data_IF_515412129142
#
_entry.id   IF_515412129142
#
_cell.length_a   1.000
_cell.length_b   1.000
_cell.length_c   1.000
_cell.angle_alpha   90.00
_cell.angle_beta   90.00
_cell.angle_gamma   90.00
#
_symmetry.space_group_name_H-M   'P 1'
#
loop_
_entity.id
_entity.type
_entity.pdbx_description
1 polymer ?
#
# COMPACT_ATOMS: atom_id res chain seq x y z
N UNK A 1 -2.23 -23.45 -14.71
CA UNK A 1 -1.28 -23.18 -15.15
C UNK A 1 -1.48 -22.65 -15.96
N UNK A 2 -0.83 -21.61 -15.71
CA UNK A 2 -0.47 -20.23 -16.89
C UNK A 2 0.29 -19.06 -16.49
N UNK A 3 1.23 -19.33 -16.67
CA UNK A 3 2.68 -18.10 -16.05
C UNK A 3 2.37 -16.85 -16.75
N UNK A 4 2.82 -16.41 -15.62
CA UNK A 4 2.25 -14.52 -15.83
C UNK A 4 3.41 -13.66 -16.71
N UNK A 5 4.36 -14.52 -16.65
CA UNK A 5 5.90 -13.71 -17.87
C UNK A 5 4.96 -13.38 -19.32
N UNK A 6 4.17 -13.87 -19.62
CA UNK A 6 3.76 -13.83 -21.49
C UNK A 6 3.02 -12.25 -21.57
N UNK A 7 2.70 -11.86 -20.68
CA UNK A 7 1.65 -10.34 -21.10
C UNK A 7 2.51 -9.11 -21.05
N UNK A 8 3.61 -8.77 -20.64
CA UNK A 8 4.17 -7.72 -20.29
C UNK A 8 4.39 -7.66 -21.96
N UNK A 9 4.99 -8.12 -23.03
CA UNK A 9 5.47 -8.23 -24.47
C UNK A 9 4.50 -7.10 -25.07
N UNK A 10 3.19 -6.67 -24.98
CA UNK A 10 2.62 -6.74 -25.78
C UNK A 10 1.37 -4.96 -25.42
N UNK A 11 2.23 -4.81 -24.29
CA UNK A 11 1.46 -2.94 -24.44
C UNK A 11 2.66 -1.92 -24.43
N UNK A 12 3.91 -2.16 -25.31
CA UNK A 12 4.48 -1.13 -25.45
C UNK A 12 3.83 -0.62 -27.22
N UNK A 13 2.50 0.32 -27.32
CA UNK A 13 2.43 1.50 -28.13
C UNK A 13 2.21 2.58 -26.95
N UNK A 14 2.67 3.74 -27.25
CA UNK A 14 2.38 5.30 -26.91
C UNK A 14 1.41 6.09 -27.67
N UNK A 15 0.63 6.31 -27.53
CA UNK A 15 -0.10 7.81 -28.24
C UNK A 15 0.08 8.64 -27.83
N UNK A 16 0.74 9.95 -28.22
CA UNK A 16 1.05 10.92 -27.70
C UNK A 16 0.20 12.17 -27.98
N UNK A 17 -0.25 12.89 -26.92
CA UNK A 17 -0.95 14.20 -26.90
C UNK A 17 -0.62 15.25 -25.95
N UNK A 18 0.00 16.16 -26.38
CA UNK A 18 0.73 17.42 -26.01
C UNK A 18 -0.48 17.95 -25.22
N UNK A 19 0.29 18.83 -24.48
CA UNK A 19 -0.72 20.47 -23.92
C UNK A 19 0.64 20.88 -23.03
N UNK A 20 0.75 22.16 -23.63
CA UNK A 20 2.02 23.14 -23.10
C UNK A 20 1.07 25.31 -21.78
N UNK A 21 2.08 25.31 -21.05
CA UNK A 21 2.16 26.68 -20.82
C UNK A 21 0.93 27.04 -19.22
N UNK A 22 1.78 27.61 -18.23
CA UNK A 22 2.46 28.60 -17.73
C UNK A 22 2.52 29.36 -16.61
N UNK A 23 3.93 29.51 -16.49
CA UNK A 23 4.77 30.61 -15.40
C UNK A 23 3.64 31.04 -14.22
N UNK A 24 4.52 31.14 -12.35
CA UNK A 24 4.47 31.71 -11.90
C UNK A 24 4.57 31.52 -10.74
N UNK A 25 5.98 31.29 -9.96
CA UNK A 25 6.30 32.10 -8.93
C UNK A 25 7.15 31.12 -7.43
N UNK A 26 8.40 30.62 -7.89
CA UNK A 26 9.24 31.04 -7.02
C UNK A 26 9.27 30.52 -4.84
N UNK A 27 9.40 29.79 -4.41
CA UNK A 27 10.16 29.24 -3.38
C UNK A 27 11.53 28.05 -3.16
N UNK A 28 11.89 28.13 -2.52
CA UNK A 28 13.54 27.17 -2.99
C UNK A 28 13.22 25.91 -2.60
N UNK A 29 14.25 25.25 -3.85
CA UNK A 29 14.18 23.94 -4.15
C UNK A 29 14.58 22.82 -3.68
N UNK A 30 14.35 22.19 -3.33
CA UNK A 30 14.85 21.21 -2.86
C UNK A 30 14.60 19.97 -3.76
N UNK A 31 16.36 19.45 -3.99
CA UNK A 31 17.43 19.14 -5.55
C UNK A 31 16.19 17.85 -6.04
N UNK A 32 15.38 18.11 -6.41
CA UNK A 32 14.70 16.54 -7.87
C UNK A 32 15.85 16.13 -8.34
N UNK A 33 16.41 15.15 -7.81
CA UNK A 33 16.92 13.92 -8.66
C UNK A 33 16.41 13.81 -9.37
N UNK A 34 17.24 14.23 -10.45
CA UNK A 34 17.66 14.03 -11.97
C UNK A 34 18.36 13.20 -12.43
N UNK A 35 18.07 11.45 -12.50
CA UNK A 35 19.03 10.48 -13.13
C UNK A 35 19.76 10.63 -14.41
N UNK A 36 20.71 11.19 -14.27
CA UNK A 36 21.58 11.20 -15.49
C UNK A 36 21.64 10.63 -16.54
N UNK A 37 21.13 10.80 -17.94
CA UNK A 37 20.81 10.32 -18.77
C UNK A 37 22.54 10.16 -19.72
N UNK A 38 23.41 9.12 -19.48
CA UNK A 38 24.53 9.25 -20.47
C UNK A 38 24.20 9.00 -21.90
N UNK A 39 24.36 10.10 -22.57
CA UNK A 39 24.40 10.48 -24.29
C UNK A 39 25.37 8.89 -24.29
N UNK A 40 24.51 8.48 -25.40
CA UNK A 40 25.09 7.50 -26.31
C UNK A 40 24.35 6.99 -27.37
N UNK A 41 24.68 6.90 -28.37
CA UNK A 41 24.08 6.81 -29.92
C UNK A 41 23.58 5.64 -30.54
N UNK A 42 22.75 5.03 -30.27
CA UNK A 42 22.82 3.31 -30.62
C UNK A 42 21.29 3.30 -30.44
N UNK A 43 20.29 3.21 -31.60
CA UNK A 43 18.98 2.06 -31.90
C UNK A 43 18.39 1.31 -30.10
N UNK A 44 17.94 2.46 -29.10
CA UNK A 44 17.10 1.76 -28.02
C UNK A 44 16.17 0.92 -28.85
N UNK A 45 16.40 -0.12 -27.71
CA UNK A 45 15.03 -1.17 -27.59
C UNK A 45 15.06 -0.74 -26.39
N UNK A 46 14.33 0.61 -25.85
CA UNK A 46 13.84 0.42 -24.37
C UNK A 46 13.48 -0.39 -23.56
N UNK A 47 13.88 -0.99 -23.09
CA UNK A 47 14.02 -1.86 -22.13
C UNK A 47 12.82 -1.43 -20.76
N UNK A 48 12.05 -0.89 -20.92
CA UNK A 48 11.04 -0.84 -19.74
C UNK A 48 11.53 -1.66 -18.83
N UNK A 49 12.44 -1.19 -17.54
CA UNK A 49 12.90 -1.60 -16.85
C UNK A 49 11.70 -1.36 -15.73
N UNK A 50 10.48 -1.78 -15.65
CA UNK A 50 9.81 -1.56 -14.11
C UNK A 50 10.83 -1.23 -12.57
N UNK A 51 11.19 -0.01 -12.90
CA UNK A 51 11.54 0.06 -11.46
C UNK A 51 10.88 0.27 -10.34
N UNK A 52 10.51 -0.86 -10.01
CA UNK A 52 9.56 -1.06 -8.22
C UNK A 52 10.27 -0.04 -7.71
N UNK A 53 9.47 0.43 -6.34
CA UNK A 53 10.13 1.19 -5.63
C UNK A 53 10.47 0.47 -4.41
N UNK A 54 12.25 0.07 -4.25
CA UNK A 54 12.62 -0.44 -3.41
C UNK A 54 11.70 0.58 -1.78
N UNK A 55 11.42 -0.55 -1.17
CA UNK A 55 10.77 -0.04 0.24
C UNK A 55 11.45 -1.14 1.12
N UNK A 56 12.72 -0.61 1.83
CA UNK A 56 13.05 -1.71 3.04
C UNK A 56 11.99 -1.60 4.12
N UNK A 57 11.77 -2.92 4.56
CA UNK A 57 11.50 -3.80 5.56
C UNK A 57 11.65 -3.56 6.78
N UNK A 58 11.01 -2.67 7.65
CA UNK A 58 11.28 -2.17 9.16
C UNK A 58 10.23 -3.40 9.67
N UNK A 59 10.76 -3.38 10.91
CA UNK A 59 9.96 -4.52 12.14
C UNK A 59 9.01 -3.52 13.02
N UNK A 60 8.06 -3.65 13.35
CA UNK A 60 7.30 -3.22 14.59
C UNK A 60 7.96 -4.25 15.45
N UNK A 61 7.97 -2.85 16.78
CA UNK A 61 8.43 -2.77 17.98
C UNK A 61 7.55 -3.29 19.39
N UNK A 62 6.50 -3.11 18.81
CA UNK A 62 5.26 -2.88 19.84
C UNK A 62 4.25 -4.15 19.07
N UNK A 63 2.93 -4.02 19.77
CA UNK A 63 1.94 -4.99 19.23
C UNK A 63 0.96 -4.09 18.34
N UNK A 64 0.91 -2.74 18.51
CA UNK A 64 0.09 -1.79 17.94
C UNK A 64 0.97 -0.56 17.00
N UNK A 65 2.34 -0.67 16.49
CA UNK A 65 2.86 0.20 15.74
C UNK A 65 3.10 -0.37 14.75
N UNK A 66 2.33 -0.94 14.01
CA UNK A 66 2.43 -1.25 12.55
C UNK A 66 2.49 -0.67 11.67
N UNK A 67 1.68 0.02 12.23
CA UNK A 67 1.11 1.29 11.53
C UNK A 67 2.44 2.65 11.16
N UNK A 68 2.95 2.96 12.18
CA UNK A 68 4.09 3.46 12.24
C UNK A 68 5.48 2.66 11.37
N UNK A 69 5.41 1.50 11.85
CA UNK A 69 6.76 1.24 11.23
C UNK A 69 6.53 1.17 9.55
N UNK A 70 4.98 0.94 9.28
CA UNK A 70 4.59 1.32 7.45
C UNK A 70 5.03 2.77 7.45
N UNK A 71 4.89 3.72 7.81
CA UNK A 71 5.45 5.48 8.04
C UNK A 71 6.70 5.26 7.44
N UNK A 72 7.26 4.63 8.89
CA UNK A 72 8.64 4.60 8.49
C UNK A 72 9.31 4.03 7.68
N UNK A 73 8.84 3.31 6.76
CA UNK A 73 9.29 2.33 5.39
C UNK A 73 9.38 3.02 4.65
N UNK A 74 8.14 4.49 4.30
CA UNK A 74 7.82 5.20 3.87
C UNK A 74 8.84 6.07 3.46
N UNK A 75 9.01 6.36 4.80
CA UNK A 75 9.78 7.53 5.04
C UNK A 75 11.32 7.47 4.76
N UNK A 76 11.54 5.97 4.93
CA UNK A 76 13.18 5.55 4.29
C UNK A 76 12.86 5.38 2.67
N UNK A 77 12.26 5.16 2.35
CA UNK A 77 11.70 5.14 0.67
C UNK A 77 12.01 6.04 0.33
N UNK A 78 11.87 7.04 0.60
CA UNK A 78 11.59 8.63 0.02
C UNK A 78 13.24 9.43 0.70
N UNK A 79 13.73 8.80 1.44
CA UNK A 79 15.29 9.25 1.12
C UNK A 79 15.12 9.85 2.95
N UNK A 80 13.94 10.01 3.77
CA UNK A 80 14.20 10.47 4.68
C UNK A 80 14.91 9.58 6.17
N UNK A 81 15.90 9.60 6.59
CA UNK A 81 16.48 9.34 8.04
C UNK A 81 16.30 10.05 9.23
N UNK A 82 16.04 10.95 9.40
CA UNK A 82 16.51 12.08 10.36
C UNK A 82 15.14 11.57 11.51
N UNK A 83 14.23 10.50 10.77
CA UNK A 83 13.17 10.20 11.98
C UNK A 83 13.49 8.89 12.23
N UNK A 84 13.19 8.93 13.11
CA UNK A 84 13.00 7.23 14.11
C UNK A 84 11.87 6.72 14.41
N UNK A 85 11.45 5.49 14.84
CA UNK A 85 10.10 4.98 15.40
C UNK A 85 9.84 5.83 16.54
N UNK A 86 10.59 5.99 17.83
CA UNK A 86 10.51 6.59 19.16
C UNK A 86 9.89 8.07 18.97
N UNK A 87 10.40 8.91 18.04
CA UNK A 87 10.14 10.03 17.18
C UNK A 87 8.63 9.74 16.73
N UNK A 88 8.46 8.96 15.97
CA UNK A 88 6.79 8.70 15.64
C UNK A 88 5.40 8.23 16.49
N UNK A 89 6.05 7.61 17.05
CA UNK A 89 5.37 7.25 18.67
C UNK A 89 4.63 8.89 19.53
N UNK A 90 5.86 9.36 19.47
CA UNK A 90 5.71 10.65 20.35
C UNK A 90 5.04 11.93 19.73
N UNK A 91 5.03 11.68 18.27
CA UNK A 91 4.47 12.23 17.04
C UNK A 91 2.73 12.04 17.08
N UNK A 92 2.83 10.88 17.17
CA UNK A 92 1.28 9.95 16.80
C UNK A 92 0.27 10.51 18.19
N UNK A 93 0.91 10.50 19.39
CA UNK A 93 0.84 10.77 20.56
C UNK A 93 -0.26 10.15 21.35
N UNK A 94 -0.79 8.53 20.46
CA UNK A 94 -1.35 7.52 20.70
C UNK A 94 -1.29 6.64 20.79
N UNK A 95 -1.69 5.39 21.29
CA UNK A 95 -0.74 3.84 21.20
C UNK A 95 -2.03 2.82 20.61
N UNK A 96 -3.42 3.39 20.24
CA UNK A 96 -4.49 3.10 19.86
C UNK A 96 -4.38 3.56 18.12
N UNK A 97 -3.89 3.32 16.99
CA UNK A 97 -3.31 3.10 15.69
C UNK A 97 -4.36 3.48 14.80
N UNK A 98 -5.29 4.36 13.89
CA UNK A 98 -6.08 4.18 12.84
C UNK A 98 -5.44 4.84 11.77
N UNK A 99 -6.01 4.41 10.82
CA UNK A 99 -5.09 4.91 9.56
C UNK A 99 -5.08 6.50 9.22
N UNK A 100 -6.19 7.26 9.68
CA UNK A 100 -6.33 8.23 9.66
C UNK A 100 -5.01 8.92 10.46
N UNK A 101 -4.58 8.69 11.68
CA UNK A 101 -3.69 8.99 12.40
C UNK A 101 -2.15 8.81 11.40
N UNK A 102 -1.99 7.51 10.35
CA UNK A 102 -0.90 7.91 9.69
C UNK A 102 -1.28 8.54 8.26
N UNK A 103 -2.23 9.09 8.16
CA UNK A 103 -2.28 10.39 6.84
C UNK A 103 -1.41 11.48 7.72
N UNK A 104 -1.73 12.03 9.08
CA UNK A 104 -1.77 12.91 9.45
C UNK A 104 -0.41 12.73 10.11
N UNK A 105 0.64 11.95 10.56
CA UNK A 105 2.11 11.97 10.27
C UNK A 105 2.38 12.54 8.96
N UNK A 106 2.14 11.32 7.72
CA UNK A 106 2.57 11.69 6.31
C UNK A 106 2.51 13.15 5.98
N UNK A 107 1.57 13.55 6.29
CA UNK A 107 1.35 15.04 5.95
C UNK A 107 1.69 15.60 7.30
N UNK A 108 2.44 15.20 8.01
CA UNK A 108 3.83 16.37 8.85
C UNK A 108 5.26 16.48 8.72
N UNK A 109 5.56 15.29 7.51
CA UNK A 109 6.43 15.13 6.40
C UNK A 109 6.30 15.99 5.34
N UNK A 110 5.22 16.25 4.99
CA UNK A 110 5.24 16.29 3.23
C UNK A 110 4.90 15.73 2.79
N UNK A 111 4.79 14.18 3.08
CA UNK A 111 4.42 13.13 2.02
C UNK A 111 3.48 13.38 1.23
N UNK A 112 3.30 13.01 -0.56
CA UNK A 112 2.59 13.59 -1.40
C UNK A 112 1.38 12.03 -1.05
N UNK A 113 0.68 12.06 -0.81
CA UNK A 113 -0.38 10.78 -0.61
C UNK A 113 -2.31 10.83 -1.10
N UNK A 114 -2.53 9.77 -1.23
CA UNK A 114 -3.87 10.32 -1.55
C UNK A 114 -4.70 8.64 -0.32
N UNK A 115 -5.52 8.89 0.35
CA UNK A 115 -6.11 8.39 1.17
C UNK A 115 -8.05 7.65 1.08
N UNK A 116 -8.09 6.70 0.30
CA UNK A 116 -9.09 6.13 0.11
C UNK A 116 -9.54 5.41 1.39
N UNK A 117 -11.00 5.39 2.11
CA UNK A 117 -11.73 4.56 2.94
C UNK A 117 -13.10 4.65 2.20
N UNK A 118 -13.61 3.33 2.76
CA UNK A 118 -15.42 3.42 2.89
C UNK A 118 -15.62 3.32 3.95
N UNK A 119 -15.16 4.10 4.82
CA UNK A 119 -16.19 4.47 6.21
C UNK A 119 -14.91 5.75 6.81
N UNK A 120 -15.85 6.91 6.66
CA UNK A 120 -15.24 8.08 7.17
C UNK A 120 -15.63 7.91 8.96
N UNK A 121 -14.70 7.78 9.98
CA UNK A 121 -14.61 8.40 11.01
C UNK A 121 -14.03 6.39 11.58
N UNK A 122 -14.31 6.51 12.85
CA UNK A 122 -14.43 4.73 13.33
C UNK A 122 -15.99 4.08 13.03
N UNK A 123 -15.77 3.20 12.59
CA UNK A 123 -16.95 2.34 12.63
C UNK A 123 -17.43 1.67 13.66
N UNK A 124 -18.17 1.78 14.62
CA UNK A 124 -19.05 1.81 15.82
C UNK A 124 -19.36 0.26 15.29
N UNK A 125 -19.21 -0.59 14.30
CA UNK A 125 -19.81 -1.83 14.40
C UNK A 125 -18.93 -2.56 14.85
N UNK A 126 -17.24 -2.20 14.59
CA UNK A 126 -16.32 -3.04 15.15
C UNK A 126 -16.14 -3.03 16.44
N UNK A 127 -17.52 -2.77 17.39
CA UNK A 127 -17.22 -2.92 18.76
C UNK A 127 -17.45 -4.25 19.24
N UNK A 128 -17.63 -5.17 18.43
CA UNK A 128 -18.28 -6.80 18.57
C UNK A 128 -16.62 -7.33 18.91
N UNK A 129 -15.48 -6.69 17.60
CA UNK A 129 -14.47 -7.25 17.82
C UNK A 129 -13.59 -7.34 19.05
N UNK A 130 -12.61 -8.07 19.44
CA UNK A 130 -11.56 -8.51 20.65
C UNK A 130 -11.04 -7.16 20.15
N UNK A 131 -10.53 -6.81 19.16
CA UNK A 131 -9.37 -5.96 19.11
C UNK A 131 -9.72 -4.19 19.02
N UNK A 132 -11.04 -4.12 19.06
CA UNK A 132 -11.36 -2.90 19.01
C UNK A 132 -12.10 -2.41 20.53
N UNK A 133 -12.82 -3.83 20.96
CA UNK A 133 -13.99 -3.30 22.01
C UNK A 133 -13.38 -2.57 23.15
N UNK A 134 -12.32 -2.46 23.96
CA UNK A 134 -12.21 -1.64 24.99
C UNK A 134 -11.36 -0.18 24.71
N UNK A 135 -10.59 0.26 23.59
CA UNK A 135 -10.33 1.21 23.40
C UNK A 135 -11.18 1.88 22.07
N UNK A 136 -12.29 1.43 21.90
CA UNK A 136 -13.44 2.12 20.18
C UNK A 136 -13.85 3.17 21.07
N UNK A 137 -14.55 3.13 22.43
CA UNK A 137 -15.38 4.67 22.92
C UNK A 137 -14.37 5.93 23.16
N UNK A 138 -13.35 5.82 23.66
CA UNK A 138 -12.36 7.01 23.59
C UNK A 138 -11.70 7.14 21.87
N UNK A 139 -11.03 6.39 21.34
CA UNK A 139 -11.29 6.37 20.10
C UNK A 139 -12.37 6.74 18.87
N UNK A 140 -13.63 6.49 19.11
CA UNK A 140 -14.90 7.05 18.34
C UNK A 140 -14.40 8.27 18.51
N UNK A 141 -14.50 9.18 19.65
CA UNK A 141 -14.24 10.87 19.51
C UNK A 141 -13.12 11.72 18.66
N UNK A 142 -11.84 10.84 19.30
CA UNK A 142 -10.72 10.95 18.66
C UNK A 142 -10.65 10.90 17.13
N UNK A 143 -11.07 9.72 16.72
CA UNK A 143 -11.21 9.20 15.05
C UNK A 143 -11.79 10.18 14.84
N UNK A 144 -13.10 10.50 15.34
CA UNK A 144 -14.06 11.24 14.31
C UNK A 144 -13.94 12.51 13.83
N UNK A 145 -12.85 13.40 15.04
CA UNK A 145 -12.66 14.98 15.01
C UNK A 145 -11.40 14.65 13.95
N UNK A 146 -10.56 13.68 14.08
CA UNK A 146 -9.58 13.65 12.79
C UNK A 146 -9.82 13.83 11.57
N UNK A 147 -11.25 13.12 11.53
CA UNK A 147 -11.71 12.93 10.10
C UNK A 147 -12.33 14.33 9.63
N UNK A 148 -13.28 14.93 10.81
CA UNK A 148 -13.60 16.07 10.36
C UNK A 148 -12.78 17.66 10.11
N UNK A 149 -11.73 17.46 11.17
CA UNK A 149 -10.33 18.32 10.83
C UNK A 149 -9.53 18.02 9.50
N UNK A 150 -9.39 16.83 8.84
CA UNK A 150 -8.62 16.18 8.27
C UNK A 150 -8.32 17.40 6.63
N UNK A 151 -9.57 17.87 5.90
CA UNK A 151 -9.90 19.03 5.06
C UNK A 151 -8.51 20.06 5.52
N UNK A 152 -9.48 20.66 6.93
CA UNK A 152 -8.82 22.17 7.37
C UNK A 152 -6.88 21.37 7.42
N UNK A 153 -6.62 20.56 7.57
CA UNK A 153 -5.07 20.20 7.57
C UNK A 153 -4.24 19.70 6.36
N UNK A 154 -5.28 20.04 5.60
CA UNK A 154 -4.40 19.59 4.35
C UNK A 154 -4.83 18.34 3.84
N UNK A 155 -5.06 17.50 4.25
CA UNK A 155 -5.38 16.02 3.91
C UNK A 155 -6.95 15.23 3.29
N UNK A 156 -6.37 15.27 1.81
CA UNK A 156 -7.50 14.73 1.43
C UNK A 156 -7.72 13.85 1.29
N UNK A 157 -9.21 12.97 1.82
CA UNK A 157 -9.74 11.61 2.12
C UNK A 157 -10.98 11.33 1.19
N UNK A 158 -10.90 10.51 0.17
CA UNK A 158 -11.61 10.34 -0.37
C UNK A 158 -12.50 8.80 -0.27
N UNK A 159 -13.62 8.96 0.19
CA UNK A 159 -15.15 7.94 0.61
C UNK A 159 -15.31 7.43 -0.66
N UNK A 160 -14.65 5.82 -0.77
CA UNK A 160 -14.78 4.98 -2.04
C UNK A 160 -13.92 3.64 -1.71
N UNK A 161 -14.42 2.68 -2.00
CA UNK A 161 -13.73 1.63 -2.55
C UNK A 161 -12.07 1.57 -3.74
N UNK A 162 -11.00 0.75 -3.62
CA UNK A 162 -10.21 1.14 -4.57
C UNK A 162 -9.82 -0.73 -4.96
N UNK A 163 -9.85 -1.20 -6.30
CA UNK A 163 -10.01 -2.15 -6.61
C UNK A 163 -8.97 -2.87 -6.91
N UNK A 164 -8.54 -4.62 -6.84
CA UNK A 164 -7.42 -4.79 -7.22
C UNK A 164 -6.72 -4.55 -8.43
N UNK A 165 -7.57 -4.40 -9.52
CA UNK A 165 -6.95 -3.65 -10.68
C UNK A 165 -6.28 -2.48 -10.51
N UNK A 166 -7.15 -1.43 -9.78
CA UNK A 166 -6.49 0.34 -9.34
C UNK A 166 -4.87 -0.44 -8.84
N UNK A 167 -5.50 -0.86 -7.34
CA UNK A 167 -4.21 -0.90 -6.71
C UNK A 167 -2.86 -1.56 -7.73
N UNK A 168 -3.20 -2.59 -8.30
CA UNK A 168 -2.59 -3.22 -9.23
C UNK A 168 -1.27 -2.08 -10.28
N UNK A 169 -2.43 -1.52 -10.92
CA UNK A 169 -2.29 -0.30 -11.67
C UNK A 169 -1.52 0.79 -11.18
N UNK A 170 -1.54 0.96 -9.76
CA UNK A 170 -0.64 1.82 -9.21
C UNK A 170 0.51 1.42 -9.25
N UNK A 171 0.64 -0.03 -8.28
CA UNK A 171 1.89 -0.66 -8.11
C UNK A 171 3.27 -0.73 -9.23
N UNK A 172 2.18 -1.56 -10.35
CA UNK A 172 2.64 -1.49 -11.60
C UNK A 172 3.46 -0.26 -12.32
N UNK A 173 3.28 0.76 -11.99
CA UNK A 173 3.96 2.42 -12.26
C UNK A 173 4.97 2.44 -11.97
N UNK A 174 5.51 2.25 -10.81
CA UNK A 174 6.38 2.20 -10.05
C UNK A 174 6.84 3.49 -9.59
N UNK A 175 5.65 4.29 -9.53
CA UNK A 175 5.34 5.94 -8.88
C UNK A 175 4.76 6.05 -7.69
N UNK A 176 4.32 5.00 -7.10
CA UNK A 176 2.88 4.32 -6.04
C UNK A 176 3.60 3.50 -5.24
N UNK A 177 3.92 3.66 -3.62
CA UNK A 177 3.94 2.51 -2.70
C UNK A 177 2.40 2.39 -1.86
N UNK A 178 1.95 1.55 -1.55
CA UNK A 178 0.68 1.54 -1.01
C UNK A 178 0.98 0.76 0.61
N UNK A 179 -0.09 1.73 0.94
CA UNK A 179 0.07 1.22 2.65
C UNK A 179 -1.73 1.11 2.82
N UNK A 180 -1.68 -0.76 2.89
CA UNK A 180 -3.12 -1.22 3.32
C UNK A 180 -3.45 -1.76 4.57
N UNK A 181 -4.85 -1.45 4.93
CA UNK A 181 -5.17 -2.45 6.10
C UNK A 181 -5.84 -3.70 5.60
N UNK A 182 -5.29 -4.79 6.08
CA UNK A 182 -5.67 -6.31 5.93
C UNK A 182 -5.68 -7.11 7.04
N UNK A 183 -6.53 -7.94 6.79
CA UNK A 183 -6.94 -8.76 8.15
C UNK A 183 -6.31 -10.25 8.07
N UNK A 184 -5.04 -9.94 8.76
CA UNK A 184 -3.78 -11.16 9.13
C UNK A 184 -4.60 -12.86 8.91
N UNK A 185 -5.90 -13.47 9.30
CA UNK A 185 -6.07 -14.47 9.52
C UNK A 185 -6.72 -14.50 7.94
N UNK A 186 -7.42 -13.86 6.95
CA UNK A 186 -7.83 -13.78 5.97
C UNK A 186 -6.16 -14.00 4.95
N UNK A 187 -5.25 -13.32 4.89
CA UNK A 187 -4.42 -13.26 4.27
C UNK A 187 -3.48 -14.76 4.61
N UNK A 188 -2.98 -15.36 5.96
CA UNK A 188 -2.65 -16.88 6.22
C UNK A 188 -3.75 -17.76 6.05
N UNK A 189 -4.84 -18.34 5.76
CA UNK A 189 -5.79 -19.09 5.34
C UNK A 189 -5.67 -19.07 3.86
N UNK A 190 -5.17 -17.83 3.24
CA UNK A 190 -5.38 -17.91 1.51
C UNK A 190 -3.92 -18.62 0.87
N UNK A 191 -3.13 -18.45 2.02
CA UNK A 191 -1.79 -19.57 1.25
C UNK A 191 -1.67 -20.79 1.62
N UNK A 192 -2.62 -21.22 2.54
CA UNK A 192 -2.84 -22.57 2.72
C UNK A 192 -4.29 -23.60 1.46
N UNK A 193 -4.56 -22.91 1.23
CA UNK A 193 -5.92 -23.09 0.04
C UNK A 193 -5.53 -23.30 -1.40
N UNK A 194 -4.20 -22.78 -1.28
CA UNK A 194 -3.15 -22.58 -3.05
C UNK A 194 -2.37 -23.36 -2.49
N UNK A 195 -1.82 -24.38 -1.21
CA UNK A 195 -0.87 -25.80 -1.62
C UNK A 195 -1.94 -26.35 -1.89
N UNK A 196 -2.89 -26.37 -1.85
CA UNK A 196 -3.69 -28.05 -1.92
C UNK A 196 -4.26 -28.40 -3.51
N UNK A 197 -3.62 -27.70 -4.94
CA UNK A 197 -3.89 -28.38 -5.66
C UNK A 197 -2.72 -28.29 -6.72
N UNK A 198 -2.20 -29.66 -6.20
CA UNK A 198 -0.80 -30.24 -7.14
C UNK A 198 -0.41 -31.54 -6.86
N UNK A 199 -1.87 -32.11 -6.28
CA UNK A 199 -1.96 -33.56 -6.40
C UNK A 199 -2.28 -34.34 -7.63
N UNK A 200 -1.86 -34.90 -8.87
CA UNK A 200 -1.65 -35.55 -10.50
C UNK A 200 -2.53 -36.67 -9.98
N UNK A 201 -3.78 -36.17 -10.36
CA UNK A 201 -4.25 -37.60 -10.90
C UNK A 201 -3.98 -37.77 -12.46
N UNK A 202 -2.71 -38.53 -12.18
CA UNK A 202 -2.52 -39.60 -13.04
C UNK A 202 -2.75 -40.94 -13.51
N UNK A 203 -4.13 -41.39 -13.64
CA UNK A 203 -4.45 -42.69 -13.02
C UNK A 203 -3.18 -44.06 -13.31
N UNK A 204 -4.17 -45.02 -12.77
CA UNK A 204 -4.13 -46.23 -13.60
C UNK A 204 -5.73 -47.40 -13.03
N UNK A 205 -6.66 -47.80 -13.97
CA UNK A 205 -7.19 -48.38 -13.67
C UNK A 205 -7.47 -49.92 -12.79
N UNK A 206 -8.25 -50.68 -12.25
CA UNK A 206 -8.04 -52.27 -11.81
C UNK A 206 -7.96 -52.45 -10.67
N UNK A 207 -9.02 -52.77 -9.57
CA UNK A 207 -9.07 -54.23 -9.45
C UNK A 207 -10.63 -54.53 -8.94
N UNK A 208 -11.63 -55.57 -9.50
CA UNK A 208 -12.56 -55.85 -8.59
C UNK A 208 -12.64 -57.07 -7.95
N UNK A 209 -13.58 -56.38 -6.51
CA UNK A 209 -13.60 -57.69 -5.59
C UNK A 209 -15.17 -57.53 -5.20
N UNK A 210 -16.23 -58.39 -5.56
CA UNK A 210 -17.75 -58.25 -5.12
C UNK A 210 -17.35 -59.21 -4.23
N UNK A 211 -18.33 -59.05 -3.38
CA UNK A 211 -19.16 -59.71 -2.50
C UNK A 211 -19.38 -59.25 -0.86
N UNK A 212 -21.03 -59.60 -0.95
CA UNK A 212 -21.85 -59.65 0.03
C UNK A 212 -21.15 -59.98 1.81
N UNK A 213 -21.93 -58.91 2.51
CA UNK A 213 -23.28 -59.70 3.28
C UNK A 213 -23.39 -57.96 4.00
#
# INVERSE_FOLDING_TARGET
>A
MWSIHLLLNKLLKPDEENFEGSAGNHFNFVETYSIEESSNNGKHETSVLSHFVEVPHINQQHTWDCGLACVLMILRALGVYDCNIQELEELCCTTSIWTVDLAYLLQKFSVRFTYCTVTLGANPDFSVERFYKDQLPSDLVRVNMLFQEAREAGIDIECRSVSAKEISDFILSGKYVAIALVDQYKLSHSQLEDACVSDFYSGSPGYTGKNDV
#
